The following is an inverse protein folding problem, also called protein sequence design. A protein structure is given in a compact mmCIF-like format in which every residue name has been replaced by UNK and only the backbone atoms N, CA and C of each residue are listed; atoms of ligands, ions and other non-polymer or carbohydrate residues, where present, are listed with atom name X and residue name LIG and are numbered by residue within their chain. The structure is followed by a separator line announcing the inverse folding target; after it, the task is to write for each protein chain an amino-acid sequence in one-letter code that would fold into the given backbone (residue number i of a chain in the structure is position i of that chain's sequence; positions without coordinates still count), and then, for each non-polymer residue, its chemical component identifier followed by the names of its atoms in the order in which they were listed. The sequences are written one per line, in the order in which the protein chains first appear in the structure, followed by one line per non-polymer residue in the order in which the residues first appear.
data_IF_088337392289
#
_entry.id   IF_088337392289
#
_cell.length_a   1.000
_cell.length_b   1.000
_cell.length_c   1.000
_cell.angle_alpha   90.00
_cell.angle_beta   90.00
_cell.angle_gamma   90.00
#
_symmetry.space_group_name_H-M   'P 1'
#
loop_
_entity.id
_entity.type
_entity.pdbx_description
1 polymer ?
#
# COMPACT_ATOMS: atom_id res chain seq x y z
N UNK A 1 12.13 -43.00 5.24
CA UNK A 1 13.23 -42.24 5.10
C UNK A 1 13.13 -40.73 5.66
N UNK A 2 12.58 -40.43 6.87
CA UNK A 2 12.31 -39.02 7.12
C UNK A 2 13.38 -37.86 6.59
N UNK A 3 13.20 -37.04 6.09
CA UNK A 3 14.48 -36.05 5.40
C UNK A 3 13.96 -35.26 6.80
N UNK A 4 14.76 -35.06 7.86
CA UNK A 4 15.38 -33.88 8.35
C UNK A 4 15.74 -32.68 7.96
N UNK A 5 15.04 -31.74 7.75
CA UNK A 5 15.60 -30.73 7.11
C UNK A 5 16.17 -29.96 8.42
N UNK A 6 17.71 -29.48 7.52
CA UNK A 6 18.22 -28.83 8.76
C UNK A 6 18.00 -27.25 9.10
N UNK A 7 18.38 -27.14 10.16
CA UNK A 7 17.66 -26.07 11.18
C UNK A 7 17.85 -24.37 10.29
N UNK A 8 19.19 -24.28 9.95
CA UNK A 8 19.33 -23.38 8.58
C UNK A 8 18.17 -23.13 7.69
N UNK A 9 18.23 -24.11 6.86
CA UNK A 9 17.48 -24.30 5.86
C UNK A 9 16.38 -23.71 6.38
N UNK A 10 15.61 -24.49 7.51
CA UNK A 10 14.31 -23.86 7.61
C UNK A 10 14.11 -22.56 8.31
N UNK A 11 14.98 -21.93 8.90
CA UNK A 11 14.97 -19.96 8.73
C UNK A 11 15.22 -19.57 7.85
N UNK A 12 15.63 -20.07 6.86
CA UNK A 12 15.69 -19.04 5.60
C UNK A 12 14.55 -19.21 5.18
N UNK A 13 13.34 -20.33 4.80
CA UNK A 13 12.56 -20.66 4.00
C UNK A 13 11.58 -19.78 5.12
N UNK A 14 11.29 -19.70 6.22
CA UNK A 14 10.62 -19.07 7.06
C UNK A 14 10.70 -17.30 6.82
N UNK A 15 12.25 -16.80 6.56
CA UNK A 15 12.78 -15.62 6.22
C UNK A 15 11.71 -15.08 5.20
N UNK A 16 12.08 -15.90 4.34
CA UNK A 16 11.48 -15.59 2.88
C UNK A 16 9.68 -15.62 2.97
N UNK A 17 9.27 -16.72 3.68
CA UNK A 17 7.86 -16.46 4.02
C UNK A 17 7.22 -14.66 4.38
N UNK A 18 7.95 -14.34 5.31
CA UNK A 18 7.79 -13.48 6.27
C UNK A 18 7.60 -12.23 5.23
N UNK A 19 9.42 -12.29 4.66
CA UNK A 19 9.43 -10.93 3.04
C UNK A 19 8.12 -11.26 2.11
N UNK A 20 7.80 -11.98 1.86
CA UNK A 20 6.78 -12.24 0.96
C UNK A 20 5.09 -12.05 1.17
N UNK A 21 4.84 -12.08 2.64
CA UNK A 21 3.57 -11.93 3.27
C UNK A 21 3.64 -10.19 3.52
N UNK A 22 5.09 -9.75 3.83
CA UNK A 22 5.10 -8.10 4.15
C UNK A 22 5.07 -7.47 3.13
N UNK A 23 5.65 -7.69 1.83
CA UNK A 23 5.83 -7.53 0.63
C UNK A 23 4.09 -7.31 0.03
N UNK A 24 3.43 -8.21 0.31
CA UNK A 24 1.85 -8.62 -0.23
C UNK A 24 1.03 -7.31 0.48
N UNK A 25 1.10 -7.22 1.49
CA UNK A 25 0.47 -6.28 2.28
C UNK A 25 1.26 -4.82 1.94
N UNK A 26 2.32 -4.53 1.93
CA UNK A 26 2.79 -3.25 1.18
C UNK A 26 2.44 -2.84 0.44
N UNK A 27 2.26 -3.99 -0.79
CA UNK A 27 1.88 -3.23 -1.94
C UNK A 27 -0.22 -3.28 -2.20
N UNK A 28 -0.25 -4.30 -1.59
CA UNK A 28 -2.20 -3.97 -1.14
C UNK A 28 -1.96 -2.34 -0.60
N UNK A 29 -1.98 -2.37 0.54
CA UNK A 29 -2.04 -0.59 1.18
C UNK A 29 -1.74 0.03 0.43
N UNK A 30 -0.43 0.34 -0.59
CA UNK A 30 0.15 1.33 -1.61
C UNK A 30 -1.46 1.64 -2.44
N UNK A 31 -2.26 0.27 -3.00
CA UNK A 31 -3.33 0.57 -3.98
C UNK A 31 -4.36 0.79 -2.97
N UNK A 32 -4.67 0.32 -1.61
CA UNK A 32 -5.52 0.81 -1.07
C UNK A 32 -5.52 2.59 -0.30
N UNK A 33 -4.26 2.80 -0.64
CA UNK A 33 -3.98 4.49 -0.55
C UNK A 33 -4.50 5.26 -1.90
N UNK A 34 -3.93 4.48 -3.05
CA UNK A 34 -3.85 5.01 -4.16
C UNK A 34 -5.32 5.46 -4.94
N UNK A 35 -5.89 6.26 -5.47
CA UNK A 35 -6.86 6.49 -5.92
C UNK A 35 -7.47 5.54 -7.03
N UNK A 36 -7.34 4.22 -6.89
CA UNK A 36 -7.68 3.20 -8.06
C UNK A 36 -9.33 3.25 -8.14
N UNK A 37 -9.91 3.28 -7.29
CA UNK A 37 -11.41 3.25 -7.76
C UNK A 37 -11.88 2.01 -8.05
N UNK A 38 -11.39 1.04 -6.88
CA UNK A 38 -11.69 -0.52 -7.24
C UNK A 38 -10.61 -1.51 -7.96
N UNK A 39 -10.17 -0.61 -9.18
CA UNK A 39 -8.78 -1.23 -9.93
C UNK A 39 -7.50 -2.05 -9.06
N UNK A 40 -7.57 -1.82 -7.69
CA UNK A 40 -6.15 -1.87 -6.88
C UNK A 40 -6.41 -4.01 -6.62
N UNK A 41 -7.28 -4.68 -7.10
CA UNK A 41 -6.73 -6.17 -7.17
C UNK A 41 -6.58 -6.66 -8.58
N UNK A 42 -6.87 -5.75 -10.06
CA UNK A 42 -6.20 -5.86 -10.72
C UNK A 42 -4.82 -5.42 -10.98
N UNK A 43 -4.44 -4.25 -10.18
CA UNK A 43 -3.21 -4.13 -10.49
C UNK A 43 -2.40 -4.55 -9.36
N UNK A 44 -2.86 -5.24 -8.51
CA UNK A 44 -2.43 -6.35 -7.51
C UNK A 44 -2.00 -7.82 -7.87
N UNK A 45 -2.81 -8.20 -8.92
CA UNK A 45 -2.46 -9.32 -10.01
C UNK A 45 -1.29 -9.40 -11.16
N UNK A 46 -1.37 -7.80 -11.81
CA UNK A 46 -0.45 -7.52 -12.45
C UNK A 46 1.31 -7.60 -11.56
N UNK A 47 0.86 -7.10 -10.99
CA UNK A 47 2.17 -6.98 -10.07
C UNK A 47 2.70 -8.72 -9.48
N UNK A 48 1.75 -8.98 -9.42
CA UNK A 48 2.47 -10.88 -8.34
C UNK A 48 2.39 -11.06 -9.82
N UNK A 49 2.43 -11.12 -11.30
CA UNK A 49 3.33 -11.71 -12.09
C UNK A 49 4.63 -11.76 -11.91
N UNK A 50 5.32 -10.27 -11.64
CA UNK A 50 6.60 -10.10 -11.48
C UNK A 50 7.16 -10.33 -10.45
N UNK A 51 6.61 -9.40 -8.90
CA UNK A 51 7.09 -9.75 -7.43
C UNK A 51 7.07 -10.81 -6.67
N UNK A 52 5.81 -11.84 -7.00
CA UNK A 52 5.11 -13.01 -6.67
C UNK A 52 5.38 -13.27 -4.76
N UNK A 53 4.64 -11.85 -4.66
CA UNK A 53 4.42 -11.74 -3.13
C UNK A 53 2.95 -12.46 -3.06
N UNK A 54 2.56 -12.49 -1.68
CA UNK A 54 1.40 -13.58 -1.33
C UNK A 54 0.00 -12.77 -1.46
N UNK A 55 -0.74 -12.38 -2.31
CA UNK A 55 -1.82 -11.91 -3.08
C UNK A 55 -3.12 -11.67 -2.45
N UNK A 56 -3.86 -13.11 -1.79
CA UNK A 56 -4.48 -12.64 -0.86
C UNK A 56 -4.46 -12.08 0.53
N UNK A 57 -3.06 -11.76 0.94
CA UNK A 57 -2.88 -10.63 1.26
C UNK A 57 -2.52 -9.21 0.98
N UNK A 58 -1.88 -9.08 -0.38
CA UNK A 58 -2.32 -7.87 -0.79
C UNK A 58 -3.77 -7.33 -0.97
N UNK A 59 -4.55 -8.48 -1.26
CA UNK A 59 -5.98 -7.43 -1.79
C UNK A 59 -6.77 -7.71 -0.43
N UNK A 60 -6.37 -8.04 1.01
CA UNK A 60 -6.79 -7.74 2.12
C UNK A 60 -6.39 -6.05 2.47
N UNK A 61 -5.11 -6.11 2.44
CA UNK A 61 -4.50 -4.95 2.54
C UNK A 61 -4.92 -3.75 2.29
N UNK A 62 -5.67 -3.89 0.37
CA UNK A 62 -5.89 -2.80 -0.13
C UNK A 62 -7.50 -2.64 0.18
N UNK A 63 -8.17 -3.36 1.03
CA UNK A 63 -9.25 -2.19 1.85
C UNK A 63 -9.13 -1.72 2.51
N UNK A 64 -7.72 -1.49 3.01
CA UNK A 64 -7.71 -0.29 4.11
C UNK A 64 -8.81 1.63 3.42
N UNK A 65 -8.41 1.40 2.78
CA UNK A 65 -9.52 2.33 2.27
C UNK A 65 -11.63 2.07 1.94
N UNK A 66 -11.66 2.76 3.25
CA UNK A 66 -13.06 1.99 3.46
C UNK A 66 -13.54 3.48 3.11
N UNK A 67 -14.85 3.84 2.60
CA UNK A 67 -15.57 4.79 2.25
C UNK A 67 -15.36 6.15 3.40
N UNK A 68 -15.08 5.51 4.70
CA UNK A 68 -15.00 6.69 5.42
C UNK A 68 -13.90 7.23 5.34
N UNK A 69 -12.46 6.05 5.53
CA UNK A 69 -11.29 6.73 5.12
C UNK A 69 -10.62 7.26 3.68
N UNK A 70 -11.05 7.05 2.65
CA UNK A 70 -11.01 7.47 1.70
C UNK A 70 -10.94 8.49 1.60
N UNK A 71 -12.05 9.98 1.51
CA UNK A 71 -12.31 10.84 2.11
C UNK A 71 -11.30 11.75 2.47
N UNK A 72 -10.90 11.41 3.36
CA UNK A 72 -9.49 12.09 4.33
C UNK A 72 -7.89 11.40 3.73
N UNK A 73 -8.47 10.76 3.08
CA UNK A 73 -6.63 10.33 2.28
C UNK A 73 -6.44 11.64 1.37
N UNK A 74 -7.80 11.34 0.23
CA UNK A 74 -8.10 12.37 -0.50
C UNK A 74 -7.26 13.26 -0.53
N UNK A 75 -8.21 14.18 0.40
CA UNK A 75 -7.62 15.37 1.03
C UNK A 75 -5.92 15.46 1.37
N UNK A 76 -5.25 14.25 2.31
CA UNK A 76 -4.12 14.68 2.11
C UNK A 76 -3.03 14.65 1.20
N UNK A 77 -3.78 13.57 0.02
CA UNK A 77 -3.01 13.27 -1.08
C UNK A 77 -3.44 14.87 -1.91
N UNK A 78 -4.03 15.47 -1.77
CA UNK A 78 -4.38 17.18 -2.66
C UNK A 78 -3.45 17.65 -1.75
N UNK A 79 -3.61 17.81 -0.40
CA UNK A 79 -2.19 19.10 0.30
C UNK A 79 -1.08 18.22 0.28
N UNK A 80 -0.49 17.68 0.03
CA UNK A 80 0.61 17.00 -0.29
C UNK A 80 1.11 17.19 -1.50
N UNK A 81 -0.08 16.93 -2.82
CA UNK A 81 0.34 17.29 -4.00
C UNK A 81 0.03 19.33 -4.33
N UNK A 82 -0.39 19.89 -3.37
CA UNK A 82 0.02 21.57 -3.38
C UNK A 82 1.56 21.57 -3.52
N UNK A 83 2.29 21.02 -2.71
CA UNK A 83 3.61 20.86 -2.23
C UNK A 83 5.00 21.05 -4.01
N UNK A 84 4.48 20.04 -4.97
CA UNK A 84 4.56 19.65 -5.64
C UNK A 84 4.17 20.49 -6.72
N UNK A 85 3.08 20.71 -6.95
CA UNK A 85 2.44 21.86 -7.77
C UNK A 85 1.90 22.75 -7.35
N UNK A 86 2.40 23.95 -7.53
CA UNK A 86 1.02 25.41 -7.00
C UNK A 86 0.12 25.59 -7.89
N UNK A 87 -0.90 25.80 -7.10
CA UNK A 87 -2.31 25.46 -7.42
C UNK A 87 -2.94 26.63 -6.81
N UNK A 88 -3.55 27.73 -7.25
CA UNK A 88 -4.40 28.73 -6.32
C UNK A 88 -5.78 28.08 -6.20
N UNK A 89 -6.30 27.00 -6.25
CA UNK A 89 -7.64 26.41 -6.11
C UNK A 89 -8.12 26.32 -4.66
N UNK A 90 -8.63 27.35 -4.37
CA UNK A 90 -9.58 27.26 -3.43
C UNK A 90 -11.07 26.43 -3.25
N UNK A 91 -11.06 25.33 -2.45
CA UNK A 91 -12.34 24.60 -2.69
C UNK A 91 -13.23 25.37 -2.64
N UNK A 92 -13.94 25.79 -3.81
CA UNK A 92 -15.36 26.84 -3.53
C UNK A 92 -16.43 26.04 -4.14
N UNK A 93 -17.79 25.94 -3.76
CA UNK A 93 -18.71 25.08 -4.19
C UNK A 93 -18.82 25.18 -5.04
N UNK A 94 -19.31 26.45 -5.99
CA UNK A 94 -19.69 26.65 -6.89
C UNK A 94 -18.98 26.48 -8.08
N UNK A 95 -17.93 26.36 -8.13
CA UNK A 95 -16.44 26.22 -9.02
C UNK A 95 -15.81 24.83 -9.02
N UNK A 96 -16.38 24.34 -8.26
CA UNK A 96 -15.44 22.84 -7.54
C UNK A 96 -15.35 21.81 -9.32
N UNK A 97 -15.68 22.18 -9.85
CA UNK A 97 -16.31 21.24 -11.41
C UNK A 97 -15.09 21.52 -12.84
N UNK A 98 -14.78 22.89 -12.33
CA UNK A 98 -13.95 23.70 -13.41
C UNK A 98 -12.78 23.44 -13.31
N UNK A 99 -12.24 23.19 -11.91
CA UNK A 99 -10.85 23.00 -12.03
C UNK A 99 -10.45 21.26 -11.40
N UNK A 100 -11.50 20.51 -11.97
CA UNK A 100 -11.64 19.14 -11.46
C UNK A 100 -10.41 18.46 -12.77
N UNK A 101 -9.88 18.59 -13.42
CA UNK A 101 -8.53 17.90 -14.01
C UNK A 101 -7.31 18.54 -13.27
N UNK A 102 -7.30 19.57 -13.10
CA UNK A 102 -6.19 20.34 -12.00
C UNK A 102 -6.06 19.65 -10.74
N UNK A 103 -7.35 19.37 -10.24
CA UNK A 103 -7.14 18.47 -8.94
C UNK A 103 -7.25 17.63 -8.94
N UNK A 104 -7.37 16.85 -9.67
CA UNK A 104 -6.91 15.70 -10.18
C UNK A 104 -5.59 15.22 -10.68
N UNK A 105 -4.68 15.98 -11.11
CA UNK A 105 -3.67 15.81 -10.83
C UNK A 105 -3.04 16.07 -9.78
N UNK A 106 -2.83 17.40 -9.23
CA UNK A 106 -2.23 17.75 -7.84
C UNK A 106 -2.66 16.35 -7.12
N UNK A 107 -3.27 16.19 -6.78
CA UNK A 107 -3.86 14.87 -6.26
C UNK A 107 -3.41 13.74 -6.60
N UNK A 108 -3.36 13.07 -7.87
CA UNK A 108 -2.55 11.89 -7.96
C UNK A 108 -1.45 12.04 -7.83
N UNK A 109 -0.12 13.28 -7.59
CA UNK A 109 1.01 13.56 -7.37
C UNK A 109 1.04 13.24 -5.79
N UNK A 110 0.34 14.37 -5.21
CA UNK A 110 0.21 14.15 -4.18
C UNK A 110 0.09 12.47 -3.31
N UNK A 111 -0.85 11.72 -3.68
CA UNK A 111 -1.04 10.37 -3.83
C UNK A 111 -0.38 9.38 -3.54
N UNK A 112 0.35 9.10 -4.54
CA UNK A 112 1.99 8.61 -5.11
C UNK A 112 2.87 8.86 -4.23
N UNK A 113 3.27 9.98 -3.30
CA UNK A 113 3.78 10.15 -2.29
C UNK A 113 3.50 9.48 -0.83
N UNK A 114 2.07 9.34 -0.41
CA UNK A 114 1.20 9.12 0.29
C UNK A 114 1.56 7.43 0.41
N UNK A 115 0.84 7.28 -0.87
CA UNK A 115 1.00 5.75 -0.75
C UNK A 115 2.30 4.77 -0.61
N UNK A 116 2.98 5.45 -1.49
CA UNK A 116 4.43 5.22 -1.22
C UNK A 116 5.22 5.33 0.52
N UNK A 117 4.67 6.39 0.93
CA UNK A 117 4.97 6.32 2.39
C UNK A 117 4.44 4.89 3.05
N UNK A 118 3.31 5.28 2.93
CA UNK A 118 2.26 3.87 3.62
C UNK A 118 2.66 2.66 3.08
N UNK A 119 3.11 2.76 2.00
CA UNK A 119 3.50 0.90 2.09
C UNK A 119 4.72 0.86 2.20
N UNK A 120 5.76 1.18 2.81
CA UNK A 120 6.67 1.67 3.25
C UNK A 120 6.59 1.13 4.47
N UNK A 121 5.68 1.87 5.66
CA UNK A 121 5.43 1.86 6.54
C UNK A 121 4.54 0.33 6.94
N UNK A 122 3.55 -0.06 6.20
CA UNK A 122 3.24 -1.44 6.18
C UNK A 122 4.20 -2.60 6.06
N UNK A 123 5.27 -2.28 4.91
CA UNK A 123 6.09 -3.57 4.64
C UNK A 123 7.03 -3.32 6.11
N UNK A 124 7.43 -2.63 6.45
CA UNK A 124 8.66 -2.94 7.70
C UNK A 124 7.28 -3.11 9.32
N UNK A 125 6.39 -2.82 9.32
CA UNK A 125 5.41 -2.89 10.35
C UNK A 125 4.86 -4.65 10.75
N UNK A 126 4.53 -5.01 9.35
CA UNK A 126 4.17 -6.42 9.04
C UNK A 126 5.38 -7.44 9.26
N UNK A 127 6.44 -6.65 8.68
CA UNK A 127 7.78 -7.79 9.10
C UNK A 127 8.23 -7.76 10.17
N UNK A 128 8.63 -6.53 10.73
CA UNK A 128 8.61 -6.57 12.12
C UNK A 128 7.96 -7.60 13.20
N UNK A 129 6.70 -7.31 12.98
CA UNK A 129 5.34 -7.97 13.90
C UNK A 129 5.77 -9.32 13.69
N UNK A 130 5.56 -9.76 12.80
CA UNK A 130 6.14 -11.46 12.55
C UNK A 130 7.31 -11.82 13.05
N UNK A 131 8.25 -10.78 12.70
CA UNK A 131 9.78 -11.21 13.07
C UNK A 131 10.02 -11.44 14.91
N UNK A 132 8.93 -10.68 15.50
CA UNK A 132 9.27 -10.71 16.69
C UNK A 132 8.12 -11.39 17.52
N UNK A 133 6.89 -11.42 17.16
CA UNK A 133 6.28 -12.83 17.48
C UNK A 133 7.15 -14.49 17.27
N UNK A 134 8.00 -14.44 16.17
CA UNK A 134 8.57 -15.67 16.47
C UNK A 134 9.45 -15.87 17.15
N UNK A 135 10.14 -14.31 17.79
CA UNK A 135 11.15 -14.73 18.98
C UNK A 135 10.76 -15.24 20.52
N UNK A 136 9.20 -15.20 20.40
CA UNK A 136 8.85 -15.53 21.91
C UNK A 136 8.09 -16.88 21.70
N UNK A 137 8.09 -17.94 20.45
CA UNK A 137 7.25 -18.82 20.59
C UNK A 137 8.93 -20.04 20.85
N UNK A 138 9.87 -19.23 19.83
CA UNK A 138 11.27 -20.56 20.38
C UNK A 138 11.88 -20.49 21.24
#
# INVERSE_FOLDING_TARGET
MNLVIPTERRNLVFGLQIVIIALGASIGAFWGVFPTFGLSTILSLLLYKIFRFNLPVAISAAFILNPLTSPFLLMISFKVGTFFIETDIKFEYENWYENISKIGYVMLIGSTVVSTITALLVYFIIKYTIEYGRKKVI
#
